data_IF_187083467816
#
_entry.id   IF_187083467816
#
_cell.length_a   1.000
_cell.length_b   1.000
_cell.length_c   1.000
_cell.angle_alpha   90.00
_cell.angle_beta   90.00
_cell.angle_gamma   90.00
#
_symmetry.space_group_name_H-M   'P 1'
#
loop_
_entity.id
_entity.type
_entity.pdbx_description
1 polymer ?
#
# COMPACT_ATOMS: atom_id res chain seq x y z
N UNK A 1 12.62 -2.71 -18.82
CA UNK A 1 11.61 -2.59 -17.67
C UNK A 1 12.27 -3.17 -16.39
N UNK A 2 12.86 -2.20 -15.18
CA UNK A 2 13.55 -3.27 -14.62
C UNK A 2 12.77 -3.19 -13.28
N UNK A 3 13.41 -3.81 -12.64
CA UNK A 3 12.04 -4.35 -11.50
C UNK A 3 12.24 -3.67 -10.04
N UNK A 4 13.39 -3.11 -10.29
CA UNK A 4 13.27 -1.43 -9.67
C UNK A 4 12.78 -0.56 -9.69
N UNK A 5 11.74 -0.49 -10.96
CA UNK A 5 10.84 0.37 -10.92
C UNK A 5 9.10 0.38 -10.88
N UNK A 6 9.45 -1.02 -10.48
CA UNK A 6 7.82 -1.70 -10.11
C UNK A 6 7.73 -1.58 -8.60
N UNK A 7 9.32 -1.66 -8.35
CA UNK A 7 9.50 -1.86 -6.34
C UNK A 7 9.30 -0.15 -6.10
N UNK A 8 9.63 0.71 -6.54
CA UNK A 8 9.41 2.33 -6.54
C UNK A 8 8.06 2.52 -6.87
N UNK A 9 7.31 2.12 -7.89
CA UNK A 9 5.60 2.50 -7.90
C UNK A 9 4.87 2.02 -7.15
N UNK A 10 5.23 0.64 -6.57
CA UNK A 10 4.27 0.09 -5.49
C UNK A 10 4.48 0.77 -4.67
N UNK A 11 6.14 1.05 -4.12
CA UNK A 11 5.76 1.98 -2.93
C UNK A 11 5.22 3.28 -3.02
N UNK A 12 5.26 3.54 -4.02
CA UNK A 12 4.44 5.10 -4.25
C UNK A 12 2.88 4.98 -4.27
N UNK A 13 2.27 3.92 -4.33
CA UNK A 13 1.31 3.44 -3.98
C UNK A 13 0.83 3.44 -2.85
N UNK A 14 1.54 2.77 -2.22
CA UNK A 14 1.55 2.29 -0.29
C UNK A 14 1.55 3.51 0.11
N UNK A 15 2.38 4.27 -0.49
CA UNK A 15 2.34 5.92 1.09
C UNK A 15 0.97 6.62 0.05
N UNK A 16 0.62 6.52 -0.42
CA UNK A 16 -1.02 6.98 -1.28
C UNK A 16 -1.94 6.65 -0.21
N UNK A 17 -1.64 5.50 0.01
CA UNK A 17 -2.97 4.48 0.74
C UNK A 17 -2.58 4.89 2.19
N UNK A 18 -1.63 4.56 2.32
CA UNK A 18 -1.14 5.76 4.40
C UNK A 18 -1.55 6.77 3.86
N UNK A 19 -1.97 7.65 3.13
CA UNK A 19 -1.83 9.06 3.40
C UNK A 19 -3.50 8.98 3.31
N UNK A 20 -4.46 8.25 2.61
CA UNK A 20 -5.59 8.52 2.12
C UNK A 20 -6.48 7.66 3.97
N UNK A 21 -5.81 6.79 3.92
CA UNK A 21 -6.27 5.83 5.77
C UNK A 21 -6.05 6.95 6.63
N UNK A 22 -4.87 7.86 6.59
CA UNK A 22 -4.75 8.85 7.93
C UNK A 22 -5.96 9.70 7.15
N UNK A 23 -6.56 10.52 6.25
CA UNK A 23 -7.58 11.18 5.73
C UNK A 23 -8.62 10.64 6.46
N UNK A 24 -8.93 9.22 6.15
CA UNK A 24 -9.78 9.04 6.42
C UNK A 24 -10.61 8.80 7.76
N UNK A 25 -9.29 8.06 8.63
CA UNK A 25 -9.63 7.91 9.79
C UNK A 25 -9.20 9.42 11.14
N UNK A 26 -9.04 10.05 10.08
CA UNK A 26 -9.02 11.74 11.17
C UNK A 26 -10.84 12.28 10.57
N UNK A 27 -11.45 11.76 10.26
CA UNK A 27 -12.85 12.49 9.52
C UNK A 27 -13.91 11.29 10.55
N UNK A 28 -14.60 12.45 11.33
CA UNK A 28 -15.54 11.41 12.21
C UNK A 28 -16.86 10.74 11.49
N UNK A 29 -16.78 10.95 10.33
CA UNK A 29 -17.93 9.99 9.41
C UNK A 29 -16.68 8.85 8.84
N UNK A 30 -15.82 8.31 9.60
CA UNK A 30 -14.92 7.50 9.07
C UNK A 30 -15.70 6.27 8.75
N UNK A 31 -15.78 5.83 7.55
CA UNK A 31 -16.74 4.42 7.02
C UNK A 31 -15.29 3.33 7.11
N UNK A 32 -15.85 2.80 8.32
CA UNK A 32 -14.77 1.74 9.15
C UNK A 32 -14.77 0.59 7.79
N UNK A 33 -15.65 0.71 7.19
CA UNK A 33 -15.67 -0.35 5.57
C UNK A 33 -14.49 0.16 4.66
N UNK A 34 -14.96 1.62 4.19
CA UNK A 34 -13.33 2.03 3.72
C UNK A 34 -12.38 2.31 4.20
N UNK A 35 -12.24 2.06 5.55
CA UNK A 35 -10.72 2.17 6.49
C UNK A 35 -10.39 0.58 6.73
N UNK A 36 -10.96 -0.39 6.51
CA UNK A 36 -10.32 -1.83 6.50
C UNK A 36 -10.50 -2.04 5.07
N UNK A 37 -11.41 -1.66 4.08
CA UNK A 37 -10.63 -1.84 2.46
C UNK A 37 -9.49 -1.42 2.20
N UNK A 38 -9.18 -0.23 2.57
CA UNK A 38 -7.73 0.15 2.25
C UNK A 38 -6.96 -0.30 3.27
N UNK A 39 -6.77 -0.52 4.42
CA UNK A 39 -5.97 -1.55 5.24
C UNK A 39 -5.68 -2.77 4.92
N UNK A 40 -6.43 -3.54 4.14
CA UNK A 40 -6.59 -4.77 2.89
C UNK A 40 -5.51 -4.46 1.76
N UNK A 41 -6.22 -3.24 1.21
CA UNK A 41 -4.93 -2.99 0.20
C UNK A 41 -3.61 -2.33 0.79
N UNK A 42 -3.59 -2.15 1.52
CA UNK A 42 -2.54 -1.33 2.33
C UNK A 42 -1.66 -3.04 2.33
N UNK A 43 -2.12 -3.97 3.05
CA UNK A 43 -1.37 -5.40 3.46
C UNK A 43 -0.86 -5.93 2.22
N UNK A 44 -1.47 -6.30 0.82
CA UNK A 44 -1.93 -6.39 -0.26
C UNK A 44 -0.62 -6.13 -1.10
N UNK A 45 -0.15 -4.82 -0.96
CA UNK A 45 0.53 -4.08 -1.50
C UNK A 45 1.96 -4.26 -0.75
N UNK A 46 2.22 -4.00 0.66
CA UNK A 46 3.22 -4.62 1.57
C UNK A 46 3.38 -5.89 1.24
N UNK A 47 2.98 -7.12 0.44
CA UNK A 47 3.12 -8.82 0.43
C UNK A 47 3.83 -8.39 -1.38
N UNK A 48 3.55 -7.68 -1.88
CA UNK A 48 3.60 -7.47 -3.40
C UNK A 48 5.18 -6.96 -3.32
N UNK A 49 5.52 -5.90 -2.65
CA UNK A 49 6.83 -5.38 -2.73
C UNK A 49 7.38 -6.34 -1.59
N UNK A 50 7.16 -7.06 -0.69
CA UNK A 50 8.27 -8.08 0.05
C UNK A 50 8.33 -9.17 -1.47
N UNK A 51 7.47 -10.03 -1.80
CA UNK A 51 7.64 -10.80 -3.11
C UNK A 51 8.30 -9.99 -3.93
N UNK A 52 8.64 -8.86 -4.45
CA UNK A 52 9.19 -8.87 -5.15
C UNK A 52 10.82 -8.70 -4.85
N UNK A 53 10.28 -7.43 -3.57
CA UNK A 53 12.43 -8.16 -3.24
C UNK A 53 12.71 -9.12 -2.75
N UNK A 54 12.06 -10.22 -2.23
CA UNK A 54 12.47 -11.52 -2.50
C UNK A 54 13.13 -11.96 -3.70
N UNK A 55 12.00 -12.01 -4.90
CA UNK A 55 12.37 -12.46 -6.04
C UNK A 55 13.49 -11.72 -6.50
N UNK A 56 14.08 -10.12 -5.89
CA UNK A 56 15.36 -9.77 -6.59
C UNK A 56 16.38 -9.77 -5.42
N UNK A 57 16.33 -10.83 -4.59
CA UNK A 57 17.60 -10.81 -3.60
C UNK A 57 17.93 -12.04 -4.42
N UNK A 58 17.50 -12.78 -4.86
CA UNK A 58 17.52 -14.08 -5.23
C UNK A 58 18.18 -14.44 -6.35
#
# INVERSE_FOLDING_TARGET
>A
MSIESHLVELTRRHRALEREIEGERNHPASNEIKLKELKRKKLHLKEEIEKIKQKTAA
#
